data_IF_926113116148
#
_entry.id   IF_926113116148
#
_cell.length_a   1.000
_cell.length_b   1.000
_cell.length_c   1.000
_cell.angle_alpha   90.00
_cell.angle_beta   90.00
_cell.angle_gamma   90.00
#
_symmetry.space_group_name_H-M   'P 1'
#
loop_
_entity.id
_entity.type
_entity.pdbx_description
1 polymer ?
#
# COMPACT_ATOMS: atom_id res chain seq x y z
N UNK A 1 -9.00 4.99 -10.60
CA UNK A 1 -7.71 5.58 -10.60
C UNK A 1 -7.36 4.34 -11.73
N UNK A 2 -7.91 2.65 -10.67
CA UNK A 2 -7.01 1.74 -11.45
C UNK A 2 -7.53 1.73 -13.04
N UNK A 3 -8.42 1.88 -13.63
CA UNK A 3 -8.64 1.98 -15.03
C UNK A 3 -8.02 2.69 -15.88
N UNK A 4 -7.27 3.93 -15.59
CA UNK A 4 -5.82 4.21 -15.84
C UNK A 4 -4.19 3.58 -15.93
N UNK A 5 -4.20 2.86 -14.48
CA UNK A 5 -2.94 2.31 -14.83
C UNK A 5 -3.26 0.88 -15.58
N UNK A 6 -1.80 0.69 -16.80
CA UNK A 6 -2.67 -0.46 -17.71
C UNK A 6 -1.13 -1.54 -17.56
N UNK A 7 -0.06 -1.02 -16.57
CA UNK A 7 1.08 -1.52 -16.34
C UNK A 7 2.15 -1.71 -17.67
N UNK A 8 2.45 -3.25 -17.80
CA UNK A 8 3.05 -3.64 -19.43
C UNK A 8 1.97 -4.34 -20.21
N UNK A 9 0.77 -3.70 -20.10
CA UNK A 9 0.07 -4.31 -21.01
C UNK A 9 0.54 -3.77 -22.62
N UNK A 10 0.22 -5.04 -23.50
CA UNK A 10 0.62 -4.94 -25.02
C UNK A 10 2.45 -5.39 -24.87
N UNK A 11 2.88 -5.27 -24.00
CA UNK A 11 4.20 -5.73 -23.57
C UNK A 11 4.77 -7.03 -23.97
N UNK A 12 6.14 -7.56 -23.69
CA UNK A 12 6.67 -8.50 -24.15
C UNK A 12 6.43 -9.22 -22.64
N UNK A 13 5.80 -10.81 -22.13
CA UNK A 13 5.66 -11.54 -21.14
C UNK A 13 7.01 -12.46 -21.00
N UNK A 14 7.52 -12.32 -19.72
CA UNK A 14 8.33 -13.05 -19.51
C UNK A 14 7.78 -13.68 -18.04
N UNK A 15 8.48 -14.83 -17.96
CA UNK A 15 9.20 -15.97 -16.38
C UNK A 15 9.85 -16.08 -15.96
N UNK A 16 10.06 -15.28 -14.84
CA UNK A 16 11.11 -15.03 -13.83
C UNK A 16 10.79 -16.19 -12.33
N UNK A 17 12.51 -16.72 -12.18
CA UNK A 17 12.38 -17.24 -10.99
C UNK A 17 13.08 -17.09 -10.56
N UNK A 18 14.32 -16.52 -10.66
CA UNK A 18 15.41 -15.79 -9.74
C UNK A 18 15.90 -14.61 -9.27
N UNK A 19 16.23 -14.01 -8.67
CA UNK A 19 16.51 -12.84 -8.42
C UNK A 19 17.30 -12.11 -9.80
N UNK A 20 18.29 -12.56 -10.32
CA UNK A 20 18.63 -12.18 -11.23
C UNK A 20 17.84 -12.07 -12.86
N UNK A 21 17.10 -13.26 -13.20
CA UNK A 21 16.59 -12.99 -13.99
C UNK A 21 15.15 -11.94 -14.06
N UNK A 22 14.45 -11.80 -13.13
CA UNK A 22 13.93 -10.87 -12.31
C UNK A 22 14.40 -9.47 -12.57
N UNK A 23 15.60 -8.97 -11.74
CA UNK A 23 16.29 -7.65 -11.75
C UNK A 23 16.56 -7.46 -13.52
N UNK A 24 17.04 -8.03 -14.44
CA UNK A 24 17.37 -8.28 -15.82
C UNK A 24 16.19 -7.69 -16.47
N UNK A 25 15.14 -8.09 -15.97
CA UNK A 25 14.04 -7.77 -16.78
C UNK A 25 12.94 -6.19 -15.91
N UNK A 26 12.98 -5.67 -14.89
CA UNK A 26 12.37 -5.42 -14.09
C UNK A 26 12.83 -3.70 -13.94
N UNK A 27 14.46 -3.49 -14.57
CA UNK A 27 14.87 -2.58 -14.56
C UNK A 27 16.33 -2.99 -15.16
N UNK A 28 16.50 -2.68 -16.54
CA UNK A 28 17.53 -2.81 -17.26
C UNK A 28 18.42 -1.58 -17.21
N UNK A 29 18.71 -0.50 -16.71
CA UNK A 29 19.48 0.66 -16.72
C UNK A 29 18.78 2.04 -16.23
N UNK A 30 19.49 2.18 -14.66
CA UNK A 30 19.73 3.35 -13.83
C UNK A 30 18.00 4.28 -14.97
N UNK A 31 16.92 3.52 -14.51
CA UNK A 31 15.86 4.46 -14.56
C UNK A 31 15.04 4.97 -15.89
N UNK A 32 15.61 4.76 -17.26
CA UNK A 32 14.66 5.05 -18.07
C UNK A 32 14.74 3.88 -18.82
N UNK A 33 13.77 2.36 -17.92
CA UNK A 33 13.43 1.30 -18.97
C UNK A 33 11.76 1.66 -19.28
N UNK A 34 11.08 2.65 -20.23
CA UNK A 34 10.06 2.49 -20.29
C UNK A 34 9.58 1.16 -21.50
N UNK A 35 10.13 0.13 -21.62
CA UNK A 35 9.57 -0.56 -22.44
C UNK A 35 8.29 -1.15 -21.52
N UNK A 36 7.17 -1.83 -22.26
CA UNK A 36 5.95 -2.82 -21.57
C UNK A 36 6.44 -4.01 -21.57
N UNK A 37 6.47 -4.52 -20.22
CA UNK A 37 6.49 -5.79 -19.64
C UNK A 37 5.75 -6.23 -18.98
N UNK A 38 5.44 -7.41 -19.25
CA UNK A 38 4.48 -8.39 -17.92
C UNK A 38 5.73 -9.11 -17.62
N UNK A 39 6.16 -9.25 -16.26
CA UNK A 39 7.46 -9.99 -15.28
C UNK A 39 6.24 -10.90 -14.83
N UNK A 40 6.34 -12.45 -14.85
CA UNK A 40 5.71 -13.71 -14.44
C UNK A 40 6.36 -14.21 -13.44
N UNK A 41 5.64 -13.78 -12.08
CA UNK A 41 6.81 -14.43 -10.91
C UNK A 41 6.52 -15.59 -10.67
N UNK A 42 7.14 -16.77 -10.69
CA UNK A 42 7.08 -18.35 -10.19
C UNK A 42 8.28 -18.58 -9.23
N UNK A 43 7.61 -19.18 -8.25
CA UNK A 43 8.39 -19.49 -6.74
C UNK A 43 8.85 -18.31 -6.04
N UNK A 44 9.75 -18.91 -5.33
CA UNK A 44 10.24 -17.99 -4.39
C UNK A 44 11.74 -17.08 -5.12
N UNK A 45 11.37 -16.03 -4.56
CA UNK A 45 12.49 -14.97 -5.14
C UNK A 45 13.92 -14.48 -3.97
N UNK A 46 14.47 -14.87 -3.53
CA UNK A 46 15.23 -14.80 -2.13
C UNK A 46 16.60 -13.35 -2.68
N UNK A 47 16.48 -12.91 -1.16
CA UNK A 47 17.59 -11.57 -1.39
C UNK A 47 17.70 -11.03 -0.22
N UNK A 48 18.61 -10.06 -0.58
CA UNK A 48 18.55 -8.92 0.72
C UNK A 48 18.71 -7.41 0.09
N UNK A 49 17.91 -7.20 -0.97
CA UNK A 49 17.91 -6.16 -1.70
C UNK A 49 17.07 -5.25 -2.48
N UNK A 50 16.79 -4.48 -2.74
CA UNK A 50 15.81 -3.77 -3.22
C UNK A 50 15.98 -3.88 -4.53
N UNK A 51 14.67 -4.18 -5.85
CA UNK A 51 15.29 -3.91 -7.26
C UNK A 51 14.35 -3.40 -7.46
N UNK A 52 14.54 -2.12 -8.26
CA UNK A 52 14.44 -1.19 -9.06
C UNK A 52 13.10 -1.65 -10.11
N UNK A 53 12.06 -1.15 -10.48
CA UNK A 53 11.07 -1.31 -11.35
C UNK A 53 10.98 -0.57 -11.87
N UNK A 54 10.87 -0.39 -13.35
CA UNK A 54 10.97 0.68 -14.22
C UNK A 54 9.14 1.23 -14.59
N UNK A 55 9.38 1.92 -15.61
CA UNK A 55 8.01 2.30 -16.19
C UNK A 55 7.33 1.53 -16.75
N UNK A 56 5.66 1.18 -16.99
CA UNK A 56 5.00 0.68 -17.99
C UNK A 56 5.23 -1.08 -17.49
N UNK A 57 5.62 -1.59 -16.24
CA UNK A 57 5.63 -3.05 -15.78
C UNK A 57 4.44 -3.56 -15.08
N UNK A 58 4.21 -4.53 -15.51
CA UNK A 58 3.26 -5.23 -14.78
C UNK A 58 3.59 -6.84 -14.27
N UNK A 59 4.00 -6.35 -12.52
CA UNK A 59 4.86 -7.83 -11.95
C UNK A 59 3.53 -8.41 -11.29
N UNK A 60 3.56 -9.81 -12.13
CA UNK A 60 2.29 -10.63 -11.84
C UNK A 60 2.76 -11.80 -10.99
N UNK A 61 2.29 -12.25 -9.82
CA UNK A 61 3.05 -13.63 -9.79
C UNK A 61 2.33 -15.09 -9.64
N UNK A 62 2.75 -15.96 -9.65
CA UNK A 62 1.81 -17.23 -9.73
C UNK A 62 1.47 -17.40 -8.43
N UNK A 63 0.48 -18.68 -8.45
CA UNK A 63 0.12 -18.97 -6.96
C UNK A 63 1.33 -19.52 -6.17
N UNK A 64 1.47 -18.73 -5.15
CA UNK A 64 2.62 -18.60 -3.99
C UNK A 64 4.03 -18.07 -4.64
N UNK A 65 3.90 -17.24 -5.37
CA UNK A 65 5.19 -16.98 -5.68
C UNK A 65 5.40 -15.84 -5.02
N UNK A 66 6.61 -15.41 -4.34
CA UNK A 66 7.30 -15.02 -3.07
C UNK A 66 8.43 -14.55 -3.70
N UNK A 67 8.47 -12.70 -2.87
CA UNK A 67 9.80 -12.37 -2.82
C UNK A 67 10.06 -12.45 -0.95
N UNK A 68 11.40 -12.89 -0.81
CA UNK A 68 11.86 -13.09 0.67
C UNK A 68 12.81 -12.69 0.85
N UNK A 69 12.73 -11.31 1.46
CA UNK A 69 13.79 -10.70 1.88
C UNK A 69 14.34 -9.69 0.87
N UNK A 70 13.60 -9.63 -0.55
CA UNK A 70 13.51 -8.73 -1.36
C UNK A 70 12.26 -7.69 -1.20
N UNK A 71 12.87 -5.93 -1.73
CA UNK A 71 12.25 -5.21 -1.64
C UNK A 71 11.60 -4.72 -2.95
N UNK A 72 10.82 -4.14 -3.47
CA UNK A 72 10.56 -3.38 -4.81
C UNK A 72 10.05 -2.03 -4.80
N UNK A 73 11.51 -1.54 -5.86
CA UNK A 73 11.60 0.11 -5.17
C UNK A 73 11.19 0.54 -6.99
N UNK A 74 10.02 1.60 -6.96
CA UNK A 74 9.66 2.34 -7.99
C UNK A 74 9.98 3.95 -7.58
N UNK A 75 10.54 4.12 -8.06
CA UNK A 75 11.71 5.51 -8.02
C UNK A 75 10.77 6.72 -9.23
N UNK A 76 10.68 7.65 -9.46
CA UNK A 76 10.12 8.42 -10.32
C UNK A 76 9.17 7.84 -11.75
N UNK A 77 8.86 7.02 -11.46
CA UNK A 77 7.84 5.71 -12.42
C UNK A 77 6.83 5.96 -12.62
N UNK A 78 6.43 5.85 -13.67
CA UNK A 78 4.64 5.77 -14.33
C UNK A 78 4.52 4.29 -14.15
N UNK A 79 2.97 3.83 -14.49
CA UNK A 79 2.28 3.47 -14.88
C UNK A 79 2.80 1.70 -14.54
N UNK A 80 2.73 1.34 -13.10
CA UNK A 80 3.20 -0.16 -12.92
C UNK A 80 1.90 -0.52 -11.99
N UNK A 81 2.05 -1.61 -12.27
CA UNK A 81 0.78 -2.70 -11.69
C UNK A 81 2.08 -3.85 -10.73
N UNK A 82 1.48 -4.01 -9.73
CA UNK A 82 2.18 -5.25 -8.75
C UNK A 82 1.49 -6.32 -8.29
N UNK A 83 1.17 -7.30 -8.24
CA UNK A 83 -0.51 -8.00 -7.98
C UNK A 83 -0.26 -9.80 -7.89
N UNK A 84 -0.77 -10.11 -6.89
CA UNK A 84 -0.51 -11.46 -6.38
C UNK A 84 0.84 -12.16 -6.00
N UNK A 85 1.24 -10.98 -5.54
CA UNK A 85 2.93 -11.27 -4.95
C UNK A 85 2.69 -11.47 -3.16
N UNK A 86 3.32 -12.56 -2.86
CA UNK A 86 3.87 -12.53 -1.40
C UNK A 86 5.24 -11.89 -1.04
N UNK A 87 5.06 -10.47 -0.61
CA UNK A 87 6.30 -9.78 -0.09
C UNK A 87 6.70 -10.11 1.78
N UNK A 88 7.86 -11.25 2.04
CA UNK A 88 7.87 -11.45 3.76
C UNK A 88 9.44 -10.96 3.57
N UNK A 89 9.71 -10.62 4.87
CA UNK A 89 10.59 -10.43 6.00
C UNK A 89 11.96 -9.59 5.15
N UNK A 90 11.68 -8.69 4.70
CA UNK A 90 12.47 -7.33 3.66
C UNK A 90 13.97 -7.53 4.06
N UNK A 91 14.96 -7.79 3.75
CA UNK A 91 16.24 -7.56 4.73
C UNK A 91 16.96 -6.72 4.21
N UNK A 92 16.26 -5.82 2.88
CA UNK A 92 17.27 -4.83 2.25
C UNK A 92 17.16 -3.78 3.01
N UNK A 93 18.65 -3.05 2.97
CA UNK A 93 18.78 -1.50 3.94
C UNK A 93 17.79 -0.44 3.22
N UNK A 94 17.22 -0.20 4.27
CA UNK A 94 16.09 0.62 3.94
C UNK A 94 15.01 0.13 3.34
N UNK A 95 14.59 -0.82 3.18
CA UNK A 95 14.00 -1.80 2.44
C UNK A 95 12.29 -1.99 2.54
N UNK A 96 11.62 -1.70 1.94
CA UNK A 96 10.01 -2.02 2.48
C UNK A 96 9.69 -3.15 1.38
N UNK A 97 8.57 -3.41 1.52
CA UNK A 97 8.11 -4.83 -0.04
C UNK A 97 7.95 -3.99 -0.53
N UNK A 98 6.99 -2.64 -0.81
CA UNK A 98 7.31 -1.62 -2.25
C UNK A 98 7.79 -1.09 -1.19
N UNK A 99 8.33 0.40 -1.94
CA UNK A 99 8.71 1.85 -1.76
C UNK A 99 8.10 2.09 -2.99
N UNK A 100 7.24 2.98 -2.92
CA UNK A 100 6.91 4.04 -3.95
C UNK A 100 7.28 5.73 -3.88
N UNK A 101 7.93 6.31 -4.71
CA UNK A 101 8.23 7.62 -4.60
C UNK A 101 8.57 8.51 -5.75
N UNK A 102 8.49 9.48 -5.72
CA UNK A 102 7.86 10.52 -7.04
C UNK A 102 7.39 9.81 -8.43
N UNK A 103 6.54 9.19 -7.64
CA UNK A 103 6.29 8.15 -8.85
C UNK A 103 4.53 7.71 -8.74
N UNK A 104 3.60 8.06 -10.38
CA UNK A 104 2.44 8.43 -10.68
C UNK A 104 1.68 6.94 -10.72
N UNK A 105 0.93 6.89 -11.33
CA UNK A 105 -0.39 5.90 -11.37
C UNK A 105 0.35 4.46 -11.16
N UNK A 106 0.37 4.15 -10.31
CA UNK A 106 0.85 2.74 -9.11
C UNK A 106 -0.51 2.12 -8.59
N UNK A 107 -0.62 0.35 -9.13
CA UNK A 107 -1.28 -0.07 -8.53
C UNK A 107 -0.65 -1.17 -8.17
N UNK A 108 -1.21 -1.66 -6.59
CA UNK A 108 -1.00 -2.69 -5.94
C UNK A 108 -2.20 -3.75 -5.10
N UNK A 109 -2.17 -4.86 -5.71
CA UNK A 109 -3.46 -5.66 -6.08
C UNK A 109 -3.37 -6.68 -5.94
N UNK A 110 -4.27 -7.77 -4.82
CA UNK A 110 -4.05 -8.64 -4.20
C UNK A 110 -2.72 -9.01 -3.81
N UNK A 111 -1.86 -8.64 -3.53
CA UNK A 111 -0.52 -9.51 -2.58
C UNK A 111 -0.54 -9.31 -1.24
N UNK A 112 0.62 -10.21 -0.78
CA UNK A 112 0.34 -10.13 0.65
C UNK A 112 1.61 -9.90 1.28
N UNK A 113 1.50 -9.18 2.29
CA UNK A 113 2.87 -8.69 3.11
C UNK A 113 3.28 -8.80 4.27
N UNK A 114 3.67 -9.60 5.09
CA UNK A 114 4.59 -9.47 6.66
C UNK A 114 5.78 -9.55 6.90
N UNK A 115 6.49 -9.42 7.88
CA UNK A 115 7.42 -9.89 8.34
C UNK A 115 7.11 -10.78 9.77
N UNK A 116 7.22 -9.80 11.19
CA UNK A 116 6.88 -10.85 12.49
C UNK A 116 7.24 -9.26 13.37
N UNK A 117 7.00 -9.70 14.58
CA UNK A 117 6.41 -9.29 15.85
C UNK A 117 7.35 -9.58 16.24
N UNK A 118 8.56 -10.51 16.66
CA UNK A 118 9.24 -11.30 17.24
C UNK A 118 10.54 -10.40 17.31
N UNK A 119 10.75 -9.77 16.35
CA UNK A 119 11.49 -8.65 16.13
C UNK A 119 11.18 -7.13 16.70
N UNK A 120 12.40 -6.08 16.95
CA UNK A 120 11.97 -4.89 17.28
C UNK A 120 11.52 -4.51 16.26
N UNK A 121 10.91 -3.06 16.55
CA UNK A 121 9.96 -2.15 15.60
C UNK A 121 10.71 -1.61 13.72
N UNK A 122 12.33 -1.57 14.36
CA UNK A 122 13.35 -1.09 13.52
C UNK A 122 14.03 -2.40 12.67
N UNK A 123 14.10 -3.65 13.13
CA UNK A 123 14.36 -4.84 12.40
C UNK A 123 13.90 -4.40 10.74
N UNK A 124 13.02 -4.35 10.65
CA UNK A 124 12.10 -4.33 9.41
C UNK A 124 11.98 -3.03 9.16
N UNK A 125 11.76 -2.24 8.34
CA UNK A 125 11.07 -0.80 7.80
C UNK A 125 9.59 -0.63 7.62
N UNK A 126 9.02 -0.66 6.59
CA UNK A 126 7.53 -0.92 6.03
C UNK A 126 7.58 -1.74 5.08
N UNK A 127 5.89 -1.97 4.93
CA UNK A 127 5.63 -2.84 3.97
C UNK A 127 5.12 -2.10 2.48
N UNK A 128 4.39 -1.07 2.56
CA UNK A 128 4.17 -0.53 1.26
C UNK A 128 4.10 1.16 2.03
N UNK A 129 4.64 1.87 1.39
CA UNK A 129 5.14 2.93 1.66
C UNK A 129 5.10 4.07 0.28
N UNK A 130 4.58 5.17 0.24
CA UNK A 130 4.46 5.89 -0.92
C UNK A 130 4.68 7.37 -0.21
N UNK A 131 5.58 8.05 -0.97
CA UNK A 131 6.33 9.25 -0.33
C UNK A 131 6.62 10.18 -1.54
N UNK A 132 7.25 11.25 -1.72
CA UNK A 132 8.30 12.32 -2.08
C UNK A 132 7.13 12.26 -3.36
N UNK A 133 5.91 13.56 -3.35
CA UNK A 133 5.24 13.48 -4.20
C UNK A 133 4.59 12.73 -5.10
N UNK A 134 4.61 11.36 -4.72
CA UNK A 134 3.68 10.21 -5.36
C UNK A 134 2.32 10.32 -5.70
N UNK A 135 2.05 10.36 -6.79
CA UNK A 135 0.81 10.30 -7.06
C UNK A 135 -0.43 9.70 -7.63
N UNK A 136 -1.57 9.41 -7.35
CA UNK A 136 -2.17 8.24 -7.90
C UNK A 136 -2.26 6.82 -7.75
N UNK A 137 -2.05 6.53 -6.41
CA UNK A 137 -2.05 5.22 -6.02
C UNK A 137 -3.35 4.47 -5.29
N UNK A 138 -3.40 2.83 -5.77
CA UNK A 138 -4.47 2.50 -5.38
C UNK A 138 -3.66 1.47 -4.89
N UNK A 139 -4.13 0.13 -3.56
CA UNK A 139 -3.36 -0.39 -2.83
C UNK A 139 -4.67 -0.74 -2.51
N UNK A 140 -5.07 -2.29 -3.59
CA UNK A 140 -6.57 -2.91 -3.46
C UNK A 140 -6.21 -4.67 -3.22
N UNK A 141 -7.63 -4.82 -2.08
CA UNK A 141 -7.06 -6.28 -1.98
C UNK A 141 -6.28 -6.96 -1.41
N UNK A 142 -5.24 -6.27 -0.51
CA UNK A 142 -4.04 -6.38 0.00
C UNK A 142 -4.27 -6.90 1.40
N UNK A 143 -3.66 -8.30 1.64
CA UNK A 143 -3.18 -8.90 2.71
C UNK A 143 -2.13 -7.97 3.44
N UNK A 144 -2.36 -7.52 4.70
CA UNK A 144 -0.84 -6.69 5.54
C UNK A 144 -0.89 -7.36 6.85
N UNK A 145 -0.22 -7.86 7.47
CA UNK A 145 -0.29 -8.54 8.81
C UNK A 145 1.32 -8.85 9.54
N UNK A 146 0.98 -8.91 10.88
CA UNK A 146 2.62 -9.37 11.56
C UNK A 146 3.31 -8.48 11.48
N UNK A 147 3.34 -6.92 11.30
CA UNK A 147 4.21 -6.44 11.38
C UNK A 147 4.11 -5.00 11.96
N UNK A 148 5.11 -4.24 12.16
CA UNK A 148 5.26 -2.99 12.94
C UNK A 148 4.80 -1.76 12.29
N UNK A 149 5.28 -1.28 11.18
CA UNK A 149 5.68 -0.05 10.71
C UNK A 149 4.66 -0.48 9.35
N UNK A 150 3.35 -0.78 9.27
CA UNK A 150 2.65 -0.96 7.72
C UNK A 150 3.28 -0.14 6.71
N UNK A 151 2.27 1.06 6.52
CA UNK A 151 2.25 1.70 5.63
C UNK A 151 1.84 3.43 5.45
N UNK A 152 3.37 4.02 5.53
CA UNK A 152 3.34 5.10 5.52
C UNK A 152 3.09 6.09 4.33
N UNK A 153 2.86 7.11 4.67
CA UNK A 153 2.15 8.22 2.93
C UNK A 153 2.58 9.20 3.71
N UNK A 154 3.86 9.58 3.13
CA UNK A 154 4.50 11.52 3.47
C UNK A 154 5.21 10.99 4.34
N UNK A 155 6.76 11.01 4.33
CA UNK A 155 7.68 10.32 4.97
C UNK A 155 8.27 11.48 5.81
N UNK A 156 7.81 12.59 6.27
CA UNK A 156 8.15 13.55 7.04
C UNK A 156 7.81 14.67 7.07
N UNK A 157 7.59 15.31 8.54
CA UNK A 157 6.81 16.54 8.82
C UNK A 157 7.12 17.82 8.59
N UNK A 158 8.74 17.61 7.56
CA UNK A 158 9.42 18.54 7.21
C UNK A 158 9.79 18.90 5.59
N UNK A 159 8.27 17.94 5.03
CA UNK A 159 8.46 17.79 3.31
C UNK A 159 7.09 18.42 2.40
N UNK A 160 6.27 19.20 3.60
CA UNK A 160 5.30 19.92 3.19
C UNK A 160 5.62 20.76 2.02
N UNK A 161 6.58 21.15 1.22
CA UNK A 161 7.03 21.88 -0.07
C UNK A 161 7.15 20.97 -1.31
N UNK A 162 7.14 19.53 -0.98
CA UNK A 162 7.11 18.99 -2.06
C UNK A 162 5.76 17.90 -1.64
N UNK A 163 5.23 17.54 -0.84
CA UNK A 163 4.15 16.57 -0.45
C UNK A 163 2.51 17.42 -0.64
N UNK A 164 2.82 18.67 -0.56
CA UNK A 164 1.76 19.35 -0.11
C UNK A 164 0.39 19.22 -1.67
N UNK A 165 -0.41 19.06 -2.05
CA UNK A 165 -1.42 19.04 -3.02
C UNK A 165 -1.16 17.76 -3.39
N UNK A 166 -0.34 17.19 -3.42
CA UNK A 166 0.17 15.31 -3.94
C UNK A 166 -0.64 13.98 -3.01
N UNK A 167 0.34 13.09 -3.06
CA UNK A 167 0.07 12.21 -2.57
C UNK A 167 -1.92 11.55 -2.45
N UNK A 168 -2.36 11.45 -3.73
CA UNK A 168 -3.73 10.76 -3.74
C UNK A 168 -3.07 9.81 -3.69
N UNK A 169 -3.74 8.62 -2.71
CA UNK A 169 -3.91 7.21 -2.76
C UNK A 169 -4.93 6.64 -1.77
N UNK A 170 -5.64 6.06 -2.45
CA UNK A 170 -6.98 5.35 -2.32
C UNK A 170 -6.23 3.87 -1.78
N UNK A 171 -7.08 3.23 -0.81
CA UNK A 171 -6.65 2.15 -0.12
C UNK A 171 -7.93 1.73 0.25
N UNK A 172 -8.13 0.15 -0.65
CA UNK A 172 -9.56 -0.12 -0.53
C UNK A 172 -9.70 -2.03 -0.21
N UNK A 173 -10.33 -2.42 0.32
CA UNK A 173 -10.68 -4.04 0.45
C UNK A 173 -9.60 -4.61 0.70
N UNK A 174 -8.70 -4.23 1.67
CA UNK A 174 -7.88 -4.67 2.27
C UNK A 174 -7.65 -5.16 3.74
N UNK A 175 -7.10 -6.26 4.10
CA UNK A 175 -7.15 -7.06 5.14
C UNK A 175 -5.91 -6.52 6.46
N UNK A 176 -6.06 -5.82 7.48
CA UNK A 176 -5.18 -5.26 7.87
C UNK A 176 -5.11 -6.63 9.56
N UNK A 177 -4.20 -7.08 10.07
CA UNK A 177 -4.50 -7.97 10.76
C UNK A 177 -2.83 -8.01 11.66
N UNK A 178 -2.90 -7.79 12.80
CA UNK A 178 -1.93 -8.06 13.87
C UNK A 178 -0.46 -7.03 13.50
N UNK A 179 -1.04 -5.98 13.46
CA UNK A 179 0.02 -4.55 13.23
C UNK A 179 0.05 -3.76 14.34
N UNK A 180 1.27 -3.39 14.67
CA UNK A 180 1.95 -2.30 15.28
C UNK A 180 1.31 -1.29 15.42
N UNK A 181 1.36 -0.20 13.77
CA UNK A 181 1.04 0.96 13.50
C UNK A 181 1.23 1.27 12.12
N UNK A 182 0.97 2.41 12.09
CA UNK A 182 0.44 2.96 10.44
C UNK A 182 -0.44 1.90 9.40
N UNK A 183 -1.71 2.18 9.69
CA UNK A 183 -2.61 1.70 8.96
C UNK A 183 -3.66 2.47 8.27
N UNK A 184 -3.10 3.28 7.29
CA UNK A 184 -1.79 3.82 7.33
C UNK A 184 -1.87 5.23 7.98
N UNK A 185 -0.50 5.62 8.11
CA UNK A 185 -0.01 7.16 8.54
C UNK A 185 0.23 7.81 7.30
N UNK A 186 -0.52 8.93 7.61
CA UNK A 186 -0.64 9.56 6.19
C UNK A 186 -0.46 11.37 6.79
N UNK A 187 0.55 12.23 5.96
CA UNK A 187 1.14 13.79 5.78
C UNK A 187 0.87 14.09 4.59
N UNK A 188 -0.06 15.36 4.80
CA UNK A 188 -0.37 16.40 3.64
C UNK A 188 -1.32 15.91 2.59
N UNK A 189 -0.93 14.59 2.15
CA UNK A 189 -2.02 14.34 0.98
C UNK A 189 -3.40 13.80 1.25
N UNK A 190 -3.71 13.56 0.30
CA UNK A 190 -5.53 13.07 0.12
C UNK A 190 -5.53 11.30 0.38
N UNK A 191 -5.93 10.96 1.36
CA UNK A 191 -6.53 9.18 1.33
C UNK A 191 -7.98 9.35 1.11
N UNK A 192 -8.46 8.11 0.49
CA UNK A 192 -9.52 7.26 0.76
C UNK A 192 -8.99 6.22 1.25
N UNK A 193 -9.77 5.68 2.14
CA UNK A 193 -9.76 4.51 2.85
C UNK A 193 -11.25 3.43 3.00
N UNK A 194 -11.42 2.66 1.81
CA UNK A 194 -12.42 2.07 2.68
C UNK A 194 -13.13 0.37 1.64
N UNK A 195 -13.92 0.41 2.51
CA UNK A 195 -14.59 -1.35 2.62
C UNK A 195 -12.97 -2.82 3.07
N UNK A 196 -12.60 -1.63 4.55
CA UNK A 196 -11.05 -2.80 4.22
C UNK A 196 -11.27 -3.30 5.87
N UNK A 197 -11.05 -4.37 6.35
CA UNK A 197 -11.33 -4.76 7.49
C UNK A 197 -9.73 -4.94 8.45
N UNK A 198 -9.91 -4.06 9.52
CA UNK A 198 -8.67 -4.30 10.72
C UNK A 198 -9.08 -4.58 11.72
N UNK A 199 -7.80 -5.97 12.09
CA UNK A 199 -8.30 -6.46 13.15
C UNK A 199 -6.65 -6.82 14.04
N UNK A 200 -6.89 -6.23 15.12
CA UNK A 200 -5.46 -6.57 16.05
C UNK A 200 -4.58 -5.79 15.96
N UNK A 201 -4.97 -4.43 16.29
CA UNK A 201 -3.59 -3.19 16.40
C UNK A 201 -3.78 -2.16 17.72
N UNK A 202 -2.97 -1.45 17.61
CA UNK A 202 -2.98 -0.32 18.89
C UNK A 202 -3.53 1.08 17.98
N UNK A 203 -3.28 1.52 16.65
CA UNK A 203 -3.34 2.83 16.07
C UNK A 203 -3.81 2.47 14.58
N UNK A 204 -4.77 2.70 14.57
CA UNK A 204 -5.24 2.04 13.41
C UNK A 204 -4.99 3.41 12.17
N UNK A 205 -6.03 4.10 11.33
CA UNK A 205 -5.41 5.25 10.54
C UNK A 205 -5.65 6.50 11.31
N UNK A 206 -4.30 7.22 10.92
CA UNK A 206 -3.35 7.81 11.38
C UNK A 206 -3.28 9.52 10.44
N UNK A 207 -4.30 10.30 10.63
CA UNK A 207 -4.15 11.92 9.97
C UNK A 207 -3.43 13.16 10.56
N UNK A 208 -2.28 13.11 9.57
CA UNK A 208 -0.94 14.37 10.25
C UNK A 208 -0.99 15.24 8.96
N UNK A 209 -0.57 16.55 10.02
CA UNK A 209 0.52 17.78 9.07
C UNK A 209 -0.97 17.68 7.96
N UNK A 210 -1.77 18.31 7.87
CA UNK A 210 -2.58 18.57 7.14
C UNK A 210 -3.25 17.85 6.08
N UNK A 211 -3.01 17.00 6.26
CA UNK A 211 -3.37 15.42 5.67
C UNK A 211 -4.83 15.04 5.55
N UNK A 212 -6.16 15.09 4.66
CA UNK A 212 -7.47 14.85 4.44
C UNK A 212 -7.98 13.32 3.71
N UNK A 213 -8.52 13.01 4.62
CA UNK A 213 -8.65 11.17 4.60
C UNK A 213 -10.41 11.07 4.55
N UNK A 214 -10.71 10.44 3.30
CA UNK A 214 -12.00 9.95 3.49
C UNK A 214 -12.37 8.53 4.06
N UNK A 215 -12.86 8.45 4.74
CA UNK A 215 -13.00 6.84 5.70
C UNK A 215 -13.94 6.36 5.14
N UNK A 216 -14.55 5.16 4.56
CA UNK A 216 -15.85 4.44 4.42
C UNK A 216 -15.91 3.39 4.61
N UNK A 217 -17.24 2.73 5.17
CA UNK A 217 -17.27 1.23 5.02
C UNK A 217 -16.47 0.35 5.54
N UNK A 218 -15.18 0.64 6.66
CA UNK A 218 -14.47 -0.56 7.19
C UNK A 218 -15.00 -0.85 8.71
N UNK A 219 -14.43 -1.98 9.05
CA UNK A 219 -14.60 -2.27 10.22
C UNK A 219 -13.19 -2.39 11.17
N UNK A 220 -13.22 -2.43 11.92
CA UNK A 220 -12.25 -2.48 13.13
C UNK A 220 -13.11 -2.68 14.38
N UNK A 221 -11.70 -4.36 14.96
CA UNK A 221 -12.19 -4.92 15.75
C UNK A 221 -11.54 -4.77 17.06
N UNK A 222 -10.36 -5.26 17.11
CA UNK A 222 -9.62 -5.40 18.28
C UNK A 222 -8.43 -4.24 17.93
N UNK A 223 -8.91 -2.86 18.05
CA UNK A 223 -8.22 -1.87 17.51
C UNK A 223 -9.10 -0.30 18.90
N UNK A 224 -7.49 0.06 19.62
CA UNK A 224 -7.92 1.07 20.67
C UNK A 224 -7.94 2.30 19.79
N UNK A 225 -7.31 2.73 19.20
CA UNK A 225 -7.36 4.03 18.14
C UNK A 225 -7.76 4.05 17.22
N UNK A 226 -9.25 3.46 16.53
CA UNK A 226 -9.17 3.06 15.01
C UNK A 226 -8.84 4.24 13.58
N UNK A 227 -9.16 5.36 14.31
CA UNK A 227 -8.84 6.97 13.47
C UNK A 227 -8.74 7.45 14.58
N UNK A 228 -7.63 8.59 14.23
CA UNK A 228 -6.94 9.74 15.05
C UNK A 228 -5.96 10.16 14.04
N UNK A 229 -5.70 11.56 15.00
CA UNK A 229 -4.75 12.02 14.39
C UNK A 229 -3.05 12.57 15.70
N UNK A 230 -2.73 11.44 15.40
CA UNK A 230 -0.84 11.73 16.33
C UNK A 230 -0.31 11.75 15.91
N UNK A 231 1.21 12.27 17.04
CA UNK A 231 2.60 12.12 16.88
C UNK A 231 2.78 13.16 15.56
N UNK A 232 2.37 14.10 15.11
CA UNK A 232 2.89 14.87 14.45
C UNK A 232 2.85 16.48 14.83
N UNK A 233 3.83 17.43 14.63
CA UNK A 233 3.43 18.80 15.23
C UNK A 233 2.59 19.09 14.73
N UNK A 234 1.63 19.19 13.50
CA UNK A 234 -0.19 19.33 13.05
C UNK A 234 -0.89 18.39 13.18
N UNK A 235 -2.14 18.68 12.99
CA UNK A 235 -2.98 17.80 13.07
C UNK A 235 -3.12 17.45 11.56
N UNK A 236 -4.07 16.08 10.98
CA UNK A 236 -4.62 15.96 9.96
C UNK A 236 -6.08 15.98 10.33
N UNK A 237 -7.06 15.82 9.22
CA UNK A 237 -8.30 15.41 9.26
C UNK A 237 -8.89 13.90 8.73
N UNK A 238 -10.04 13.83 8.99
CA UNK A 238 -11.13 12.96 8.40
C UNK A 238 -12.54 13.24 8.60
N UNK A 239 -13.30 12.49 7.15
CA UNK A 239 -14.54 12.54 7.16
C UNK A 239 -14.80 11.19 7.10
N UNK A 240 -15.31 10.55 8.00
CA UNK A 240 -15.93 9.25 8.32
C UNK A 240 -17.40 8.93 8.01
N UNK A 241 -17.91 7.88 7.67
CA UNK A 241 -19.10 7.52 7.44
C UNK A 241 -18.96 6.33 7.18
N UNK A 242 -20.03 5.30 7.69
CA UNK A 242 -20.42 4.28 8.00
C UNK A 242 -18.94 2.96 8.02
N UNK A 243 -18.74 3.84 9.34
CA UNK A 243 -17.70 2.71 10.08
C UNK A 243 -17.89 2.01 11.25
N UNK A 244 -17.67 0.55 11.14
CA UNK A 244 -17.52 -0.35 12.36
C UNK A 244 -16.17 -0.35 13.43
N UNK A 245 -16.54 1.59 14.29
CA UNK A 245 -14.74 1.24 15.37
C UNK A 245 -14.89 0.72 16.25
N UNK A 246 -15.65 -0.66 16.22
CA UNK A 246 -15.40 -2.15 17.33
C UNK A 246 -15.86 -1.60 18.63
N UNK A 247 -14.67 -1.16 19.47
CA UNK A 247 -14.40 -0.71 20.76
C UNK A 247 -14.03 0.82 20.75
N UNK A 248 -13.15 1.43 19.42
CA UNK A 248 -12.63 2.37 19.37
C UNK A 248 -13.51 3.49 19.41
N UNK A 249 -13.09 5.04 19.26
CA UNK A 249 -13.80 6.10 18.40
C UNK A 249 -13.13 6.61 17.28
N UNK A 250 -13.73 7.61 16.52
CA UNK A 250 -12.89 8.47 15.54
C UNK A 250 -12.60 9.53 16.88
N UNK A 251 -11.43 10.01 16.79
CA UNK A 251 -10.64 11.59 17.48
C UNK A 251 -10.45 12.56 16.64
N UNK A 252 -9.68 12.31 15.45
CA UNK A 252 -9.31 12.60 14.28
C UNK A 252 -10.34 14.09 13.73
N UNK A 253 -10.19 15.25 13.90
CA UNK A 253 -10.69 16.66 13.36
C UNK A 253 -11.68 16.79 11.98
N UNK A 254 -12.72 16.95 11.99
CA UNK A 254 -13.70 16.71 11.20
C UNK A 254 -12.62 17.94 9.76
N UNK A 255 -12.84 17.38 8.83
CA UNK A 255 -11.75 17.27 7.39
C UNK A 255 -13.18 18.00 6.05
N UNK A 256 -12.32 18.75 5.18
CA UNK A 256 -13.13 19.23 3.71
C UNK A 256 -13.42 18.25 2.69
N UNK A 257 -12.82 16.81 3.10
CA UNK A 257 -13.54 16.06 1.56
C UNK A 257 -15.04 14.46 1.91
N UNK A 258 -15.01 15.01 0.83
CA UNK A 258 -17.01 14.44 0.68
C UNK A 258 -16.52 13.63 -0.02
N UNK A 259 -18.00 12.49 -0.53
CA UNK A 259 -17.90 11.92 -1.38
C UNK A 259 -17.82 12.41 -3.07
N UNK A 260 -18.45 13.58 -3.07
CA UNK A 260 -18.48 14.07 -4.10
C UNK A 260 -16.65 14.86 -4.72
N UNK A 261 -15.76 15.19 -3.81
CA UNK A 261 -14.33 15.21 -3.85
C UNK A 261 -13.72 14.26 -4.87
N UNK A 262 -14.12 12.81 -5.02
CA UNK A 262 -13.35 11.80 -5.55
C UNK A 262 -12.94 12.18 -6.76
N UNK A 263 -12.55 12.38 -7.48
CA UNK A 263 -12.83 12.12 -8.76
C UNK A 263 -12.92 10.83 -9.57
N UNK A 264 -13.44 9.64 -8.99
CA UNK A 264 -13.40 8.99 -9.49
C UNK A 264 -14.59 8.02 -8.80
N UNK A 265 -15.59 6.69 -9.71
CA UNK A 265 -16.80 6.44 -9.00
C UNK A 265 -16.06 5.25 -7.93
N UNK A 266 -16.22 4.74 -7.40
CA UNK A 266 -16.30 3.61 -5.95
C UNK A 266 -17.57 3.09 -5.70
N UNK A 267 -17.40 1.86 -5.30
CA UNK A 267 -18.67 1.10 -4.81
C UNK A 267 -18.77 0.66 -3.46
N UNK A 268 -19.23 1.33 -2.39
CA UNK A 268 -19.17 0.76 -0.91
C UNK A 268 -20.14 -0.78 -0.39
N UNK A 269 -19.05 -1.55 0.09
CA UNK A 269 -19.90 -2.54 0.45
C UNK A 269 -21.13 -2.38 1.84
N UNK A 270 -21.26 -1.83 2.17
CA UNK A 270 -22.00 -1.10 3.71
C UNK A 270 -20.67 -2.29 5.00
N UNK A 271 -20.73 -1.87 5.94
CA UNK A 271 -19.42 -1.63 7.11
C UNK A 271 -20.09 -3.48 7.66
N UNK A 272 -21.43 -4.03 7.24
CA UNK A 272 -22.04 -4.79 7.94
C UNK A 272 -21.06 -6.10 6.77
N UNK A 273 -21.04 -5.94 5.50
CA UNK A 273 -20.77 -7.04 4.70
C UNK A 273 -19.03 -6.91 4.33
N UNK A 274 -18.28 -6.03 5.10
CA UNK A 274 -16.72 -5.91 4.66
C UNK A 274 -16.24 -7.54 5.11
N UNK A 275 -16.58 -7.72 6.32
CA UNK A 275 -15.98 -9.13 6.94
C UNK A 275 -15.81 -10.01 5.65
N UNK A 276 -16.79 -10.35 5.35
CA UNK A 276 -16.99 -11.57 4.42
C UNK A 276 -16.85 -11.00 2.82
N UNK A 277 -16.26 -10.09 2.70
CA UNK A 277 -15.85 -10.00 1.26
C UNK A 277 -14.37 -9.79 1.14
N UNK A 278 -13.47 -9.45 2.75
CA UNK A 278 -12.64 -9.19 2.06
C UNK A 278 -11.68 -10.05 2.92
N UNK A 279 -11.92 -10.85 4.15
CA UNK A 279 -11.30 -11.98 4.95
C UNK A 279 -11.35 -13.21 4.56
N UNK A 280 -10.09 -13.63 4.05
CA UNK A 280 -10.12 -14.75 2.81
C UNK A 280 -9.89 -14.54 1.37
N UNK A 281 -10.18 -13.38 0.89
CA UNK A 281 -10.30 -12.95 -0.67
C UNK A 281 -9.18 -11.96 -0.74
N UNK A 282 -8.62 -11.38 0.47
CA UNK A 282 -7.45 -10.40 0.32
C UNK A 282 -6.13 -11.14 0.21
N UNK A 283 -5.12 -10.40 -0.52
CA UNK A 283 -3.69 -11.45 -0.31
C UNK A 283 -3.81 -12.11 -1.78
N UNK A 284 -2.55 -12.91 -2.17
CA UNK A 284 -1.99 -13.38 -3.31
C UNK A 284 -2.94 -14.25 -3.18
N UNK A 285 -4.05 -14.58 -3.51
CA UNK A 285 -5.11 -15.49 -3.96
C UNK A 285 -5.40 -16.18 -5.31
N UNK A 286 -5.08 -15.22 -6.13
CA UNK A 286 -5.68 -15.04 -7.31
C UNK A 286 -4.98 -16.10 -7.96
N UNK A 287 -5.85 -16.96 -8.93
CA UNK A 287 -5.76 -18.51 -9.58
C UNK A 287 -5.55 -17.94 -10.94
N UNK A 288 -4.16 -17.78 -11.31
CA UNK A 288 -3.93 -17.17 -12.27
C UNK A 288 -2.73 -18.06 -13.91
#
# INVERSE_FOLDING_TARGET
MEGKTTGGKGGTVTTVSTLAEFTAVADNSKNNDGTARIIVVSGTISGATQVRIGSNKTIIGLPGAKFSGVGLFIWKQSNVIVRNIISENVLAANGDGITIQASTNVWVDHCEFYSDLSHGKDYYDGLVDVSHASEWVTISNVYLHDHWKTSLIGHSDNNAAEDTGHLHVTQHNNHWYNIGSRTPSLRYGTGHVYNSYFDSMNTGIDTRDGAQILVQSNVFVNCTEPIAALYSDSTGYVNAYDNDLGIGTNTAPVGTLTPSSMPYSYTLLGSANVYAAVVGTAGATLSI
#
